data_IF_298243953702
#
_entry.id   IF_298243953702
#
_cell.length_a   1.000
_cell.length_b   1.000
_cell.length_c   1.000
_cell.angle_alpha   90.00
_cell.angle_beta   90.00
_cell.angle_gamma   90.00
#
_symmetry.space_group_name_H-M   'P 1'
#
loop_
_entity.id
_entity.type
_entity.pdbx_description
1 polymer ?
#
# COMPACT_ATOMS: atom_id res chain seq x y z
N UNK A 1 -25.69 34.72 28.87
CA UNK A 1 -24.90 35.50 27.99
C UNK A 1 -24.32 34.52 26.96
N UNK A 2 -24.83 34.62 26.15
CA UNK A 2 -23.52 34.57 24.51
C UNK A 2 -22.02 35.22 24.98
N UNK A 3 -20.97 34.45 24.04
CA UNK A 3 -20.93 33.76 22.65
C UNK A 3 -19.54 33.22 22.91
N UNK A 4 -19.63 31.78 22.23
CA UNK A 4 -18.60 31.51 21.59
C UNK A 4 -19.14 30.75 20.36
N UNK A 5 -19.63 31.18 19.29
CA UNK A 5 -19.60 31.17 17.80
C UNK A 5 -18.91 29.90 17.68
N UNK A 6 -19.43 28.54 17.48
CA UNK A 6 -18.91 27.48 16.65
C UNK A 6 -18.95 28.00 15.08
N UNK A 7 -17.61 28.72 14.69
CA UNK A 7 -17.66 29.32 13.21
C UNK A 7 -17.75 27.87 12.22
N UNK A 8 -18.14 28.34 11.24
CA UNK A 8 -18.27 27.56 10.15
C UNK A 8 -17.82 26.25 9.92
N UNK A 9 -17.91 25.30 9.90
CA UNK A 9 -17.24 24.39 9.65
C UNK A 9 -16.19 24.27 8.28
N UNK A 10 -15.03 24.02 8.26
CA UNK A 10 -14.51 24.31 6.72
C UNK A 10 -15.32 23.48 5.43
N UNK A 11 -15.66 23.53 5.04
CA UNK A 11 -16.69 22.77 4.05
C UNK A 11 -15.34 22.13 3.57
N UNK A 12 -16.17 20.64 3.88
CA UNK A 12 -15.61 18.66 3.51
C UNK A 12 -15.46 19.48 1.90
N UNK A 13 -14.30 20.07 1.06
CA UNK A 13 -14.02 19.99 0.18
C UNK A 13 -14.65 18.42 -0.38
N UNK A 14 -15.29 18.06 -0.99
CA UNK A 14 -15.62 17.06 -1.32
C UNK A 14 -14.34 16.89 -2.64
N UNK A 15 -13.41 15.68 -2.56
CA UNK A 15 -12.58 15.56 -3.68
C UNK A 15 -12.67 15.52 -5.27
N UNK A 16 -11.73 17.12 -5.47
CA UNK A 16 -12.00 17.72 -6.86
C UNK A 16 -11.67 16.24 -7.40
N UNK A 17 -12.54 16.26 -8.72
CA UNK A 17 -12.72 14.50 -9.69
C UNK A 17 -11.20 14.91 -10.64
N UNK A 18 -9.72 14.78 -10.50
CA UNK A 18 -9.05 15.16 -11.60
C UNK A 18 -9.32 14.14 -12.74
N UNK A 19 -9.58 15.14 -13.95
CA UNK A 19 -10.12 14.71 -15.22
C UNK A 19 -8.70 14.52 -15.75
N UNK A 20 -8.92 13.19 -16.11
CA UNK A 20 -8.06 12.64 -16.77
C UNK A 20 -6.55 11.36 -16.46
N UNK A 21 -6.57 10.24 -16.62
CA UNK A 21 -5.34 9.35 -15.62
C UNK A 21 -5.62 8.89 -14.74
N UNK A 22 -6.61 7.69 -14.47
CA UNK A 22 -6.71 7.10 -13.45
C UNK A 22 -7.38 7.94 -12.33
N UNK A 23 -8.68 7.60 -11.26
CA UNK A 23 -9.40 8.07 -10.16
C UNK A 23 -8.13 7.79 -9.35
N UNK A 24 -8.10 9.09 -8.73
CA UNK A 24 -7.09 9.25 -7.38
C UNK A 24 -7.74 8.57 -6.44
N UNK A 25 -8.75 7.86 -5.92
CA UNK A 25 -9.56 7.10 -5.39
C UNK A 25 -9.02 5.52 -5.63
N UNK A 26 -8.90 5.22 -7.07
CA UNK A 26 -8.42 3.74 -7.54
C UNK A 26 -6.61 3.43 -6.57
N UNK A 27 -5.96 4.80 -7.15
CA UNK A 27 -4.87 4.85 -6.69
C UNK A 27 -4.40 4.30 -5.25
N UNK A 28 -5.20 5.52 -4.59
CA UNK A 28 -4.81 5.20 -2.75
C UNK A 28 -5.04 4.07 -2.47
N UNK A 29 -6.16 3.85 -3.23
CA UNK A 29 -6.75 2.21 -2.64
C UNK A 29 -5.66 0.82 -2.66
N UNK A 30 -5.13 1.24 -3.82
CA UNK A 30 -4.27 0.39 -4.56
C UNK A 30 -2.45 0.31 -3.72
N UNK A 31 -2.43 1.61 -3.05
CA UNK A 31 -1.06 2.49 -2.84
C UNK A 31 0.14 1.31 -1.69
N UNK A 32 -1.17 0.71 -1.59
CA UNK A 32 0.07 -0.50 -0.61
C UNK A 32 0.05 -1.81 -1.43
N UNK A 33 -0.43 -2.19 -2.34
CA UNK A 33 -0.25 -3.18 -2.73
C UNK A 33 1.09 -2.59 -4.03
N UNK A 34 1.29 -1.43 -4.43
CA UNK A 34 2.41 -1.13 -5.11
C UNK A 34 3.61 -0.67 -4.37
N UNK A 35 3.50 -0.12 -3.43
CA UNK A 35 4.42 -0.55 -1.97
C UNK A 35 5.12 -1.34 -1.98
N UNK A 36 4.26 -2.48 -1.45
CA UNK A 36 4.89 -3.61 -1.34
C UNK A 36 4.91 -4.81 -2.74
N UNK A 37 4.91 -4.00 -3.89
CA UNK A 37 5.25 -4.94 -5.25
C UNK A 37 4.34 -5.98 -5.50
N UNK A 38 3.03 -6.14 -4.61
CA UNK A 38 2.24 -6.92 -5.04
C UNK A 38 1.06 -6.85 -5.92
N UNK A 39 1.53 -6.04 -7.36
CA UNK A 39 0.50 -5.98 -7.93
C UNK A 39 1.54 -6.04 -9.54
N UNK A 40 0.42 -6.50 -10.60
CA UNK A 40 1.24 -6.87 -11.85
C UNK A 40 2.43 -5.51 -12.51
N UNK A 41 3.00 -5.85 -13.83
CA UNK A 41 3.93 -4.87 -13.97
C UNK A 41 3.14 -3.84 -14.75
N UNK A 42 1.85 -4.19 -15.43
CA UNK A 42 1.14 -3.27 -16.12
C UNK A 42 -0.11 -2.31 -15.41
N UNK A 43 -0.05 -3.09 -13.53
CA UNK A 43 -0.55 -2.14 -12.64
C UNK A 43 0.40 -0.99 -12.11
N UNK A 44 1.48 -1.69 -12.18
CA UNK A 44 2.34 -0.90 -11.21
C UNK A 44 2.90 0.49 -12.68
N UNK A 45 2.89 0.15 -13.78
CA UNK A 45 3.31 1.40 -14.57
C UNK A 45 2.13 3.13 -14.38
N UNK A 46 0.21 1.71 -14.18
CA UNK A 46 -0.76 2.79 -14.25
C UNK A 46 -0.69 3.49 -12.80
N UNK A 47 -0.21 3.04 -11.88
CA UNK A 47 -0.36 3.62 -10.49
C UNK A 47 0.99 4.75 -10.62
N UNK A 48 2.25 4.07 -11.25
CA UNK A 48 3.53 5.02 -11.19
C UNK A 48 2.74 6.73 -12.55
N UNK A 49 2.53 6.57 -13.26
CA UNK A 49 2.17 7.15 -13.86
C UNK A 49 1.29 8.52 -13.38
N UNK A 50 0.08 7.94 -12.80
CA UNK A 50 -0.65 8.87 -11.62
C UNK A 50 0.31 9.56 -10.67
N UNK A 51 1.20 9.05 -9.60
CA UNK A 51 2.24 9.74 -9.13
C UNK A 51 2.89 10.78 -9.46
N UNK A 52 3.57 10.12 -10.57
CA UNK A 52 4.35 11.27 -11.46
C UNK A 52 3.37 12.77 -11.80
N UNK A 53 2.15 12.13 -11.80
CA UNK A 53 1.10 13.26 -12.50
C UNK A 53 0.84 14.40 -11.38
N UNK A 54 0.25 13.22 -10.05
CA UNK A 54 -0.22 13.86 -8.94
C UNK A 54 0.36 14.00 -7.81
N UNK A 55 0.60 15.39 -7.48
CA UNK A 55 1.08 15.70 -5.72
C UNK A 55 0.72 15.45 -4.66
N UNK A 56 -0.67 15.39 -4.60
CA UNK A 56 -1.33 14.58 -3.77
C UNK A 56 -1.09 13.13 -3.32
N UNK A 57 -1.33 12.54 -4.59
CA UNK A 57 -1.37 10.99 -4.30
C UNK A 57 0.20 11.23 -4.09
N UNK A 58 0.99 11.32 -4.71
CA UNK A 58 2.58 11.76 -4.40
C UNK A 58 2.68 11.80 -2.75
N UNK A 59 2.29 12.69 -2.31
CA UNK A 59 2.53 12.81 -0.98
C UNK A 59 1.38 11.91 -0.01
N UNK A 60 0.78 11.58 -0.10
CA UNK A 60 0.06 10.40 0.30
C UNK A 60 0.96 9.22 0.41
N UNK A 61 1.38 9.03 -0.68
CA UNK A 61 2.45 7.55 -0.93
C UNK A 61 3.56 7.61 -0.23
N UNK A 62 4.49 8.70 0.01
CA UNK A 62 5.26 9.11 0.59
C UNK A 62 4.88 8.71 1.89
N UNK A 63 4.04 9.69 2.78
CA UNK A 63 4.12 9.09 3.73
C UNK A 63 3.81 7.95 4.60
N UNK A 64 2.98 6.88 3.36
CA UNK A 64 2.68 5.40 3.92
C UNK A 64 3.60 4.81 3.92
N UNK A 65 4.99 4.90 2.75
CA UNK A 65 5.93 4.45 3.08
C UNK A 65 7.06 5.03 3.99
N UNK A 66 7.03 5.63 4.58
CA UNK A 66 7.97 6.30 5.91
C UNK A 66 7.27 5.81 7.04
N UNK A 67 5.71 5.67 6.78
CA UNK A 67 5.33 4.93 7.69
C UNK A 67 5.84 3.54 8.13
N UNK A 68 5.42 2.34 7.13
CA UNK A 68 5.67 1.52 6.78
C UNK A 68 7.61 1.08 7.39
N UNK A 69 7.73 1.82 6.51
CA UNK A 69 9.65 2.47 7.35
C UNK A 69 9.99 2.39 8.95
N UNK A 70 8.97 3.17 9.26
CA UNK A 70 8.96 3.42 10.89
C UNK A 70 8.79 2.52 11.73
N UNK A 71 7.78 1.63 11.34
CA UNK A 71 7.13 0.13 11.89
C UNK A 71 8.16 -0.94 11.94
N UNK A 72 8.68 -1.00 10.60
CA UNK A 72 9.91 -2.10 10.39
C UNK A 72 10.97 -1.32 11.39
N UNK A 73 11.20 -0.44 11.09
CA UNK A 73 12.21 -0.17 12.47
C UNK A 73 12.36 -0.41 13.77
N UNK A 74 10.82 -0.33 14.28
CA UNK A 74 10.52 -0.15 15.77
C UNK A 74 10.46 -1.71 16.15
N UNK A 75 10.17 -2.72 14.88
CA UNK A 75 9.51 -4.25 15.58
C UNK A 75 11.09 -4.91 14.87
N UNK A 76 12.18 -4.36 14.63
CA UNK A 76 13.11 -5.29 14.17
C UNK A 76 13.95 -6.38 15.02
N UNK A 77 13.53 -6.24 16.36
CA UNK A 77 14.00 -7.41 17.16
C UNK A 77 13.08 -8.44 17.22
N UNK A 78 12.13 -8.45 16.37
CA UNK A 78 10.98 -9.79 16.19
C UNK A 78 11.67 -10.87 15.26
N UNK A 79 12.37 -11.59 16.05
CA UNK A 79 12.69 -12.71 14.48
C UNK A 79 11.83 -13.71 14.32
N UNK A 80 11.43 -13.98 13.16
CA UNK A 80 10.66 -15.51 13.44
C UNK A 80 11.51 -16.73 13.72
N UNK A 81 10.49 -17.32 14.29
CA UNK A 81 11.35 -18.36 15.33
C UNK A 81 11.35 -19.57 13.96
N UNK A 82 13.06 -20.54 14.78
CA UNK A 82 14.00 -21.27 13.50
C UNK A 82 12.95 -22.19 12.96
N UNK A 83 11.83 -22.83 13.58
CA UNK A 83 11.15 -23.91 13.54
C UNK A 83 10.46 -23.24 12.34
N UNK A 84 9.48 -22.17 12.42
CA UNK A 84 8.99 -21.98 11.38
C UNK A 84 9.55 -21.60 9.80
N UNK A 85 10.97 -20.43 10.33
CA UNK A 85 11.80 -20.50 8.42
C UNK A 85 11.97 -21.64 8.50
N UNK A 86 12.56 -22.65 8.92
CA UNK A 86 12.99 -24.02 8.45
C UNK A 86 11.49 -24.80 7.41
N UNK A 87 10.71 -24.95 8.54
CA UNK A 87 9.33 -25.18 7.83
C UNK A 87 8.93 -24.17 6.36
N UNK A 88 9.17 -23.36 6.23
CA UNK A 88 9.00 -22.46 5.34
C UNK A 88 10.25 -22.87 4.17
N UNK A 89 11.03 -22.66 4.23
CA UNK A 89 12.33 -23.63 3.57
C UNK A 89 11.96 -24.85 2.77
N UNK A 90 11.91 -25.52 3.73
CA UNK A 90 11.84 -27.38 3.22
C UNK A 90 10.35 -27.23 2.29
N UNK A 91 9.36 -26.64 2.16
CA UNK A 91 8.10 -26.46 1.68
C UNK A 91 8.63 -25.86 0.22
N UNK A 92 9.04 -24.39 0.51
CA UNK A 92 9.79 -23.83 -0.95
C UNK A 92 10.64 -24.61 -1.95
N UNK A 93 11.57 -25.42 -1.44
CA UNK A 93 12.25 -25.94 -2.22
C UNK A 93 11.97 -27.32 -2.34
N UNK A 94 11.40 -28.02 -1.81
CA UNK A 94 10.48 -29.69 -2.09
C UNK A 94 9.96 -29.54 -3.33
N UNK A 95 10.81 -30.62 -4.25
CA UNK A 95 10.42 -31.20 -5.38
C UNK A 95 8.78 -32.15 -5.23
N UNK A 96 7.80 -32.02 -5.54
CA UNK A 96 6.14 -32.47 -5.42
C UNK A 96 6.22 -33.81 -6.60
N UNK A 97 6.47 -34.52 -6.57
CA UNK A 97 6.07 -35.63 -7.93
C UNK A 97 4.75 -36.19 -7.63
N UNK A 98 3.69 -35.41 -8.27
CA UNK A 98 2.51 -36.20 -8.34
C UNK A 98 2.52 -37.18 -10.19
N UNK A 99 2.36 -39.00 -9.54
CA UNK A 99 2.33 -39.83 -9.88
C UNK A 99 0.90 -39.41 -10.97
N UNK A 100 0.79 -38.94 -12.10
CA UNK A 100 -0.82 -39.52 -12.60
C UNK A 100 -0.95 -40.69 -12.90
N UNK A 101 -1.75 -41.52 -12.12
CA UNK A 101 -2.49 -42.41 -12.73
C UNK A 101 -3.50 -42.33 -13.39
N UNK A 102 -3.54 -42.63 -14.34
CA UNK A 102 -4.07 -43.36 -15.49
C UNK A 102 -5.35 -43.87 -15.79
#
# INVERSE_FOLDING_TARGET
>A
MSVFAQGPEPSRERGETHRGHVDCSEVLLRVFEYIDKEMTPEDCERVQAHLDDCGECMSAYQRDVLLKALIRRSCRGEEAPSTLRRSIMTRITSVRVERGDR
#
